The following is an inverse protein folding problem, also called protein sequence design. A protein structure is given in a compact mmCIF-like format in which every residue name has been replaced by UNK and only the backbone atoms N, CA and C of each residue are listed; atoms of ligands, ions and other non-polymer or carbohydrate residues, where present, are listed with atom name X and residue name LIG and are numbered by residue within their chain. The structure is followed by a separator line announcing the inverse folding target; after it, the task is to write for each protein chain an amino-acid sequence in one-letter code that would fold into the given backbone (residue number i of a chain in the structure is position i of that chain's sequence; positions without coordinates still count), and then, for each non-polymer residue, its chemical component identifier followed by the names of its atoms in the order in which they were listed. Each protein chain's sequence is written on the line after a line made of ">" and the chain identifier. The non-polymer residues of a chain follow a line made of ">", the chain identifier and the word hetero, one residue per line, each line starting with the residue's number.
data_IF_517744982495
#
_entry.id   IF_517744982495
#
_cell.length_a   1.000
_cell.length_b   1.000
_cell.length_c   1.000
_cell.angle_alpha   90.00
_cell.angle_beta   90.00
_cell.angle_gamma   90.00
#
_symmetry.space_group_name_H-M   'P 1'
#
loop_
_entity.id
_entity.type
_entity.pdbx_description
1 polymer ?
#
# COMPACT_ATOMS: atom_id res chain seq x y z
N UNK A 1 71.01 56.52 -14.33
CA UNK A 1 71.06 55.30 -14.77
C UNK A 1 69.94 54.57 -14.05
N UNK A 2 68.85 54.10 -15.62
CA UNK A 2 68.43 52.65 -15.51
C UNK A 2 66.62 53.35 -15.08
N UNK A 3 65.65 53.45 -16.16
CA UNK A 3 64.87 52.76 -16.18
C UNK A 3 64.00 51.80 -16.12
N UNK A 4 62.95 51.54 -15.24
CA UNK A 4 61.86 50.29 -15.55
C UNK A 4 60.53 50.39 -14.76
N UNK A 5 59.20 50.17 -15.10
CA UNK A 5 57.78 50.25 -14.88
C UNK A 5 57.37 48.83 -14.37
N UNK A 6 55.76 49.36 -14.23
CA UNK A 6 54.45 48.10 -13.96
C UNK A 6 54.88 47.11 -12.33
N UNK A 7 53.83 47.36 -11.66
CA UNK A 7 52.51 47.56 -11.78
C UNK A 7 51.44 47.39 -10.77
N UNK A 8 50.24 47.74 -10.68
CA UNK A 8 49.15 46.74 -9.17
C UNK A 8 48.40 46.31 -9.95
N UNK A 9 48.39 45.12 -8.85
CA UNK A 9 47.16 43.80 -8.92
C UNK A 9 45.84 45.15 -8.49
N UNK A 10 44.76 44.62 -9.33
CA UNK A 10 43.47 45.01 -8.72
C UNK A 10 42.79 43.53 -8.43
N UNK A 11 42.04 43.12 -7.26
CA UNK A 11 41.29 42.23 -7.05
C UNK A 11 40.32 42.65 -5.84
N UNK A 12 39.24 42.96 -5.81
CA UNK A 12 38.33 43.17 -4.67
C UNK A 12 36.91 43.94 -5.65
N UNK A 13 36.23 42.46 -6.19
CA UNK A 13 34.67 42.67 -6.70
C UNK A 13 34.27 41.52 -7.01
N UNK A 14 35.06 40.01 -6.52
CA UNK A 14 34.33 38.74 -6.86
C UNK A 14 33.75 37.85 -6.35
N UNK A 15 33.51 38.01 -5.01
CA UNK A 15 33.13 37.14 -3.85
C UNK A 15 31.80 37.28 -3.45
N UNK A 16 31.09 38.46 -3.99
CA UNK A 16 29.84 39.06 -3.62
C UNK A 16 28.78 38.48 -4.51
N UNK A 17 28.91 37.59 -6.13
CA UNK A 17 27.97 37.23 -6.69
C UNK A 17 27.81 35.72 -6.85
N UNK A 18 28.60 35.03 -6.70
CA UNK A 18 28.94 33.71 -6.43
C UNK A 18 28.07 32.92 -4.98
N UNK A 19 27.88 33.57 -3.83
CA UNK A 19 27.38 33.06 -3.42
C UNK A 19 25.64 32.88 -3.36
N UNK A 20 24.81 33.76 -4.44
CA UNK A 20 23.92 34.02 -3.93
C UNK A 20 23.16 32.92 -4.99
N UNK A 21 24.06 32.31 -6.05
CA UNK A 21 23.97 31.33 -6.95
C UNK A 21 23.80 29.75 -6.82
N UNK A 22 24.95 29.81 -5.76
CA UNK A 22 24.67 28.34 -5.27
C UNK A 22 24.05 28.25 -3.95
N UNK A 23 23.04 28.91 -3.65
CA UNK A 23 22.04 28.41 -2.33
C UNK A 23 21.22 28.20 -3.14
N UNK A 24 20.59 29.08 -4.44
CA UNK A 24 19.45 28.74 -4.92
C UNK A 24 19.63 27.46 -5.97
N UNK A 25 20.57 26.69 -6.33
CA UNK A 25 21.03 25.27 -6.67
C UNK A 25 20.82 24.55 -5.78
N UNK A 26 21.35 24.37 -4.69
CA UNK A 26 21.17 23.76 -3.74
C UNK A 26 19.44 23.44 -3.05
N UNK A 27 18.90 24.07 -3.15
CA UNK A 27 17.26 24.29 -2.78
C UNK A 27 16.64 23.84 -3.93
N UNK A 28 17.20 24.24 -4.76
CA UNK A 28 16.10 23.40 -6.53
C UNK A 28 16.20 21.83 -6.54
N UNK A 29 17.57 21.64 -6.25
CA UNK A 29 17.75 19.89 -6.37
C UNK A 29 17.71 19.07 -4.53
N UNK A 30 17.31 20.17 -3.92
CA UNK A 30 16.66 19.72 -2.85
C UNK A 30 15.36 19.05 -2.89
N UNK A 31 14.42 19.96 -3.68
CA UNK A 31 13.29 19.52 -4.13
C UNK A 31 12.76 18.81 -5.20
N UNK A 32 14.26 18.48 -5.81
CA UNK A 32 13.47 16.75 -7.10
C UNK A 32 13.74 15.94 -6.09
N UNK A 33 14.36 15.43 -5.00
CA UNK A 33 14.17 14.68 -3.74
C UNK A 33 13.97 14.48 -2.26
N UNK A 34 12.95 15.04 -2.46
CA UNK A 34 12.16 15.23 -0.95
C UNK A 34 11.61 13.83 -1.81
N UNK A 35 11.49 12.93 -0.42
CA UNK A 35 11.00 11.72 -0.75
C UNK A 35 9.08 12.20 -0.84
N UNK A 36 8.57 12.14 -1.95
CA UNK A 36 7.13 12.36 -1.64
C UNK A 36 6.97 11.25 0.00
N UNK A 37 6.17 12.15 0.56
CA UNK A 37 6.17 10.97 2.01
C UNK A 37 5.13 9.72 1.32
N UNK A 38 5.22 8.61 1.17
CA UNK A 38 4.82 7.54 0.86
C UNK A 38 4.12 7.18 1.65
N UNK A 39 2.40 7.56 1.70
CA UNK A 39 2.00 7.25 2.71
C UNK A 39 0.81 6.21 2.65
N UNK A 40 1.98 5.42 3.14
CA UNK A 40 1.60 3.58 3.27
C UNK A 40 0.02 3.72 4.06
N UNK A 41 -0.43 3.03 3.38
CA UNK A 41 -2.04 2.15 3.88
C UNK A 41 -1.94 1.67 4.41
N UNK A 42 -3.11 1.38 5.60
CA UNK A 42 -3.81 0.94 6.73
C UNK A 42 -4.81 -0.01 5.97
N UNK A 43 -4.51 -1.44 6.02
CA UNK A 43 -5.70 -2.61 5.64
C UNK A 43 -5.72 -3.44 6.91
N UNK A 44 -6.59 -4.45 6.15
CA UNK A 44 -7.31 -5.46 6.80
C UNK A 44 -7.45 -6.56 5.86
N UNK A 45 -7.00 -7.85 5.76
CA UNK A 45 -7.46 -8.93 5.17
C UNK A 45 -8.61 -9.46 6.15
N UNK A 46 -9.55 -10.63 5.51
CA UNK A 46 -10.99 -10.73 5.97
C UNK A 46 -11.04 -12.03 5.29
N UNK A 47 -11.73 -12.96 6.20
CA UNK A 47 -12.36 -14.47 5.00
C UNK A 47 -13.37 -14.46 5.37
N UNK A 48 -13.78 -15.73 5.37
CA UNK A 48 -14.90 -17.18 5.53
C UNK A 48 -14.87 -16.70 7.07
N UNK A 49 -14.38 -16.59 8.28
CA UNK A 49 -14.22 -16.29 9.68
C UNK A 49 -15.04 -14.91 9.85
N UNK A 50 -14.64 -13.66 9.32
CA UNK A 50 -15.16 -12.91 9.71
C UNK A 50 -16.66 -12.57 8.56
N UNK A 51 -17.25 -13.32 8.49
CA UNK A 51 -18.08 -13.24 7.68
C UNK A 51 -19.53 -12.27 7.99
N UNK A 52 -19.52 -11.54 7.79
CA UNK A 52 -21.07 -10.43 8.00
C UNK A 52 -20.36 -8.94 8.44
N UNK A 53 -18.75 -8.73 8.68
CA UNK A 53 -18.59 -7.88 8.82
C UNK A 53 -18.94 -6.08 7.96
N UNK A 54 -18.76 -5.45 8.70
CA UNK A 54 -19.18 -3.91 8.36
C UNK A 54 -17.52 -3.28 7.70
N UNK A 55 -17.03 -3.81 6.23
CA UNK A 55 -15.94 -2.78 5.84
C UNK A 55 -16.12 -1.24 5.77
N UNK A 56 -17.42 -0.97 5.35
CA UNK A 56 -17.51 0.60 5.62
C UNK A 56 -17.08 1.18 6.28
N UNK A 57 -17.71 0.81 7.89
CA UNK A 57 -17.57 1.88 8.94
C UNK A 57 -15.59 1.18 9.98
N UNK A 58 -15.18 0.73 8.90
CA UNK A 58 -14.04 0.41 9.73
C UNK A 58 -13.12 1.68 9.14
N UNK A 59 -11.94 2.12 9.42
CA UNK A 59 -11.21 2.87 9.54
C UNK A 59 -9.60 2.50 8.28
N UNK A 60 -9.92 1.22 7.46
CA UNK A 60 -8.98 0.54 6.92
C UNK A 60 -8.96 1.41 5.30
N UNK A 61 -7.88 1.64 4.86
CA UNK A 61 -7.84 2.34 3.69
C UNK A 61 -7.73 1.43 2.46
N UNK A 62 -7.99 -0.07 2.82
CA UNK A 62 -8.19 -1.11 1.93
C UNK A 62 -8.19 -2.57 2.72
N UNK A 63 -9.27 -3.40 2.12
CA UNK A 63 -9.34 -4.53 2.48
C UNK A 63 -9.25 -5.70 1.52
N UNK A 64 -8.36 -6.93 2.10
CA UNK A 64 -7.95 -8.17 0.91
C UNK A 64 -8.68 -8.99 0.86
N UNK A 65 -9.93 -9.75 0.24
CA UNK A 65 -10.78 -10.87 0.99
C UNK A 65 -10.36 -12.18 0.05
N UNK A 66 -10.61 -13.01 1.19
CA UNK A 66 -10.24 -14.58 1.18
C UNK A 66 -12.04 -14.84 0.22
N UNK A 67 -11.12 -15.53 -1.21
CA UNK A 67 -12.19 -15.99 -2.17
C UNK A 67 -12.39 -17.23 -2.34
N UNK A 68 -11.44 -17.85 -2.47
CA UNK A 68 -11.56 -19.09 -3.21
C UNK A 68 -10.03 -19.99 -2.00
N UNK A 69 -10.75 -21.20 -1.87
CA UNK A 69 -10.16 -22.48 -0.93
C UNK A 69 -9.67 -23.53 -2.03
N UNK A 70 -8.75 -24.09 -2.85
CA UNK A 70 -8.39 -25.07 -3.13
C UNK A 70 -9.48 -25.12 -4.53
N UNK A 71 -9.73 -26.45 -4.94
CA UNK A 71 -10.74 -26.48 -6.28
C UNK A 71 -12.03 -26.80 -5.97
N UNK A 72 -12.55 -26.45 -4.89
CA UNK A 72 -14.24 -26.59 -4.54
C UNK A 72 -14.41 -27.85 -3.35
N UNK A 73 -13.88 -28.52 -2.60
CA UNK A 73 -13.75 -29.15 -1.80
C UNK A 73 -14.28 -28.81 -0.64
N UNK A 74 -14.18 -27.69 0.03
CA UNK A 74 -14.36 -27.09 1.45
C UNK A 74 -15.51 -26.84 1.68
N UNK A 75 -16.13 -26.60 2.51
CA UNK A 75 -17.27 -26.23 3.11
C UNK A 75 -17.44 -25.73 4.54
N UNK A 76 -17.45 -24.59 4.65
CA UNK A 76 -17.56 -24.08 6.19
C UNK A 76 -18.21 -22.60 6.59
N UNK A 77 -18.40 -22.02 7.57
CA UNK A 77 -19.60 -20.86 7.60
C UNK A 77 -18.67 -19.97 6.63
N UNK A 78 -19.69 -19.33 5.63
CA UNK A 78 -20.10 -18.77 4.46
C UNK A 78 -18.75 -19.35 3.54
N UNK A 79 -18.56 -20.31 3.59
CA UNK A 79 -17.77 -21.12 2.11
C UNK A 79 -18.56 -22.15 1.81
N UNK A 80 -18.68 -21.77 0.59
CA UNK A 80 -19.66 -23.36 -0.06
C UNK A 80 -18.97 -23.44 -1.59
N UNK A 81 -18.22 -24.89 -1.52
CA UNK A 81 -17.94 -25.30 -2.48
C UNK A 81 -16.32 -24.38 -2.76
N UNK A 82 -15.77 -24.39 -1.93
CA UNK A 82 -14.57 -24.00 -1.60
C UNK A 82 -15.05 -21.87 -2.54
N UNK A 83 -15.79 -21.57 -2.27
CA UNK A 83 -15.97 -20.32 -2.41
C UNK A 83 -16.64 -19.28 -1.45
N UNK A 84 -15.94 -18.14 -0.86
CA UNK A 84 -16.48 -17.65 0.17
C UNK A 84 -17.83 -16.62 -0.83
N UNK A 85 -18.76 -17.05 0.03
CA UNK A 85 -20.30 -16.26 -0.33
C UNK A 85 -20.67 -14.79 -0.26
N UNK A 86 -19.81 -14.45 0.95
CA UNK A 86 -19.72 -13.11 1.17
C UNK A 86 -18.66 -11.87 0.79
N UNK A 87 -17.78 -12.58 -0.14
CA UNK A 87 -16.78 -12.02 -0.52
C UNK A 87 -17.23 -10.74 -1.57
N UNK A 88 -18.63 -11.10 -2.52
CA UNK A 88 -19.27 -10.00 -2.86
C UNK A 88 -19.66 -9.22 -2.32
N UNK A 89 -20.27 -9.07 -0.87
CA UNK A 89 -20.94 -8.24 -0.26
C UNK A 89 -19.51 -7.27 0.62
N UNK A 90 -18.72 -7.95 0.80
CA UNK A 90 -17.00 -7.33 1.37
C UNK A 90 -16.69 -6.19 0.29
N UNK A 91 -16.50 -6.82 -1.07
CA UNK A 91 -15.97 -5.97 -2.34
C UNK A 91 -16.86 -5.19 -2.32
N UNK A 92 -18.02 -4.89 -2.15
CA UNK A 92 -19.39 -4.30 -2.47
C UNK A 92 -19.12 -2.78 -1.33
N UNK A 93 -18.78 -3.31 -0.23
CA UNK A 93 -18.58 -2.01 0.51
C UNK A 93 -17.42 -1.48 0.53
N UNK A 94 -16.75 -1.72 0.05
CA UNK A 94 -15.01 -1.31 0.00
C UNK A 94 -15.08 -0.55 -0.68
N UNK A 95 -15.82 -0.55 -2.26
CA UNK A 95 -15.87 -0.06 -3.35
C UNK A 95 -17.08 1.10 -2.92
N UNK A 96 -18.25 1.14 -2.21
CA UNK A 96 -19.10 2.02 -1.94
C UNK A 96 -18.34 3.12 -1.18
N UNK A 97 -17.55 2.52 -0.20
CA UNK A 97 -16.67 3.43 0.93
C UNK A 97 -15.44 4.43 0.96
N UNK A 98 -14.90 3.88 -1.16
CA UNK A 98 -13.93 4.05 -1.29
C UNK A 98 -12.51 3.69 -1.11
N UNK A 99 -12.92 2.69 -0.62
CA UNK A 99 -11.84 1.67 -0.05
C UNK A 99 -11.29 1.20 -1.42
N UNK A 100 -10.04 0.57 -1.29
CA UNK A 100 -9.57 -0.17 -1.96
C UNK A 100 -9.68 -1.71 -1.38
N UNK A 101 -10.02 -2.39 -2.47
CA UNK A 101 -10.07 -3.81 -2.24
C UNK A 101 -8.65 -4.55 -2.73
N UNK A 102 -8.71 -5.84 -2.90
CA UNK A 102 -8.01 -7.10 -3.04
C UNK A 102 -8.64 -8.04 -3.06
N UNK A 103 -8.04 -9.75 -3.34
CA UNK A 103 -8.50 -10.74 -3.69
C UNK A 103 -7.17 -11.50 -3.11
N UNK A 104 -7.70 -12.79 -2.25
CA UNK A 104 -6.32 -14.11 -2.37
C UNK A 104 -7.19 -15.37 -2.25
N UNK A 105 -6.39 -16.38 -2.73
CA UNK A 105 -6.78 -17.81 -2.67
C UNK A 105 -5.95 -18.20 -1.82
N UNK A 106 -6.52 -19.14 -0.98
CA UNK A 106 -5.96 -19.76 -0.16
C UNK A 106 -5.44 -21.28 -0.73
N UNK A 107 -4.13 -21.38 -0.82
CA UNK A 107 -3.51 -22.72 -1.70
C UNK A 107 -3.91 -24.21 -0.49
N UNK A 108 -4.77 -24.90 -1.05
CA UNK A 108 -4.76 -26.66 -0.54
C UNK A 108 -3.85 -27.46 -1.34
N UNK A 109 -2.53 -27.62 -1.87
CA UNK A 109 -1.68 -28.24 -1.99
C UNK A 109 -2.12 -29.25 -3.30
N UNK A 110 -3.09 -28.72 -4.09
CA UNK A 110 -3.82 -29.81 -5.20
C UNK A 110 -2.75 -29.12 -6.39
N UNK A 111 -2.99 -29.54 -7.68
CA UNK A 111 -2.96 -29.44 -8.99
C UNK A 111 -2.71 -27.73 -8.51
N UNK A 112 -1.61 -26.89 -8.74
CA UNK A 112 -1.16 -25.43 -9.01
C UNK A 112 -1.46 -24.90 -10.14
N UNK A 113 -2.45 -25.70 -11.41
CA UNK A 113 -2.63 -24.89 -12.58
C UNK A 113 -4.64 -25.03 -12.12
N UNK A 114 -4.98 -26.15 -11.63
CA UNK A 114 -6.22 -26.24 -11.16
C UNK A 114 -6.80 -25.27 -9.96
N UNK A 115 -6.15 -25.19 -9.07
CA UNK A 115 -6.29 -24.23 -8.11
C UNK A 115 -6.32 -22.61 -8.86
N UNK A 116 -5.14 -22.20 -9.53
CA UNK A 116 -5.38 -20.76 -10.35
C UNK A 116 -6.50 -20.42 -11.21
N UNK A 117 -7.11 -21.30 -11.86
CA UNK A 117 -8.10 -21.70 -12.54
C UNK A 117 -9.59 -21.89 -12.14
N UNK A 118 -9.79 -22.26 -11.01
CA UNK A 118 -10.54 -22.42 -9.72
C UNK A 118 -10.63 -20.93 -9.08
N UNK A 119 -9.26 -20.06 -8.97
CA UNK A 119 -9.31 -18.76 -8.72
C UNK A 119 -10.35 -17.84 -9.58
N UNK A 120 -9.06 -18.11 -10.41
CA UNK A 120 -9.73 -17.09 -11.71
C UNK A 120 -11.42 -17.24 -12.40
N UNK A 121 -11.87 -18.11 -12.41
CA UNK A 121 -13.03 -18.38 -13.14
C UNK A 121 -14.26 -18.00 -12.09
N UNK A 122 -13.88 -17.94 -10.56
CA UNK A 122 -14.86 -17.36 -9.33
C UNK A 122 -14.47 -16.33 -9.39
N UNK A 123 -13.63 -15.58 -10.00
CA UNK A 123 -13.17 -14.05 -9.70
C UNK A 123 -12.56 -12.96 -10.43
N UNK A 124 -12.91 -13.85 -11.87
CA UNK A 124 -12.02 -12.80 -13.15
C UNK A 124 -13.25 -11.54 -13.25
N UNK A 125 -14.33 -11.56 -12.74
CA UNK A 125 -14.93 -9.94 -13.37
C UNK A 125 -14.32 -8.77 -12.11
N UNK A 126 -13.64 -9.14 -10.82
CA UNK A 126 -12.69 -8.23 -10.28
C UNK A 126 -11.48 -8.00 -10.35
N UNK A 127 -10.83 -8.85 -11.55
CA UNK A 127 -9.32 -8.61 -12.29
C UNK A 127 -8.81 -7.09 -12.74
N UNK A 128 -8.08 -6.59 -12.34
CA UNK A 128 -7.64 -5.28 -12.91
C UNK A 128 -8.64 -4.28 -11.98
N UNK A 129 -9.62 -4.55 -11.11
CA UNK A 129 -10.04 -3.90 -10.44
C UNK A 129 -9.64 -3.82 -8.71
N UNK A 130 -8.85 -4.68 -8.40
CA UNK A 130 -8.26 -4.86 -7.18
C UNK A 130 -7.01 -5.99 -7.58
N UNK A 131 -6.01 -6.09 -6.19
CA UNK A 131 -5.03 -6.68 -5.95
C UNK A 131 -5.51 -7.91 -6.23
N UNK A 132 -4.74 -8.78 -6.69
CA UNK A 132 -4.95 -10.63 -6.61
C UNK A 132 -4.11 -10.92 -6.26
N UNK A 133 -3.79 -12.02 -4.83
CA UNK A 133 -2.49 -12.88 -3.88
C UNK A 133 -2.98 -14.44 -4.32
N UNK A 134 -2.11 -14.77 -3.96
CA UNK A 134 -1.97 -16.45 -3.63
C UNK A 134 -1.70 -16.38 -1.65
N UNK A 135 -2.17 -16.90 -0.95
CA UNK A 135 -2.07 -17.40 -0.23
C UNK A 135 -1.42 -18.65 0.18
N UNK A 136 0.08 -18.80 0.66
CA UNK A 136 0.84 -19.82 0.35
C UNK A 136 1.09 -19.90 2.09
N UNK A 137 0.67 -21.23 2.70
CA UNK A 137 0.81 -21.24 4.08
C UNK A 137 1.17 -22.81 4.18
N UNK A 138 1.22 -23.17 5.44
CA UNK A 138 1.49 -25.14 5.45
C UNK A 138 0.30 -25.45 6.20
N UNK A 139 -0.93 -24.60 6.62
CA UNK A 139 -1.94 -25.14 7.20
C UNK A 139 -2.52 -26.18 5.94
N UNK A 140 -3.11 -26.97 5.99
CA UNK A 140 -3.68 -27.94 5.00
C UNK A 140 -3.76 -27.84 3.64
N UNK A 141 -1.80 -27.59 3.39
CA UNK A 141 -1.31 -27.32 1.98
C UNK A 141 0.10 -28.35 2.05
N UNK A 142 -0.54 -29.78 1.74
CA UNK A 142 0.29 -30.86 1.54
C UNK A 142 1.20 -30.04 0.67
N UNK A 143 1.60 -29.05 -0.71
CA UNK A 143 2.48 -28.85 -1.15
C UNK A 143 3.77 -27.82 -0.47
N UNK A 144 3.31 -27.60 0.80
CA UNK A 144 3.85 -26.40 1.63
C UNK A 144 5.75 -27.02 1.55
N UNK A 145 6.33 -25.40 0.92
CA UNK A 145 7.59 -25.48 0.26
C UNK A 145 8.03 -25.93 -0.25
N UNK A 146 7.32 -26.35 -1.63
CA UNK A 146 6.91 -26.21 -3.05
C UNK A 146 7.56 -25.25 -3.88
N UNK A 147 8.23 -24.68 -4.37
CA UNK A 147 8.17 -23.24 -5.12
C UNK A 147 7.83 -23.50 -6.18
N UNK A 148 8.03 -24.58 -6.71
CA UNK A 148 7.53 -24.84 -8.32
C UNK A 148 6.39 -24.83 -8.47
N UNK A 149 5.27 -25.21 -7.53
CA UNK A 149 4.03 -25.16 -6.82
C UNK A 149 3.62 -23.53 -7.16
N UNK A 150 4.55 -22.70 -6.66
CA UNK A 150 3.99 -21.55 -6.48
C UNK A 150 4.40 -20.91 -7.79
N UNK A 151 5.30 -21.00 -8.37
CA UNK A 151 5.90 -20.55 -9.60
C UNK A 151 4.65 -20.74 -10.71
N UNK A 152 3.83 -22.23 -10.43
CA UNK A 152 3.14 -22.81 -11.35
C UNK A 152 1.90 -21.94 -11.28
N UNK A 153 1.31 -22.25 -9.98
CA UNK A 153 -0.13 -20.84 -9.88
C UNK A 153 0.13 -19.62 -10.14
N UNK A 154 1.19 -18.77 -9.84
CA UNK A 154 1.36 -17.68 -10.03
C UNK A 154 1.74 -17.04 -11.70
N UNK A 155 2.11 -17.87 -12.69
CA UNK A 155 2.33 -17.67 -14.01
C UNK A 155 0.46 -18.58 -14.34
N UNK A 156 0.39 -19.36 -13.77
CA UNK A 156 -1.13 -19.62 -14.63
C UNK A 156 -2.11 -18.57 -14.11
N UNK A 157 -2.03 -17.59 -12.99
CA UNK A 157 -2.82 -16.46 -12.66
C UNK A 157 -2.69 -15.21 -13.80
N UNK A 158 -1.39 -15.35 -14.10
CA UNK A 158 -0.37 -13.97 -14.69
C UNK A 158 -1.21 -14.46 -16.46
N UNK A 159 -0.63 -15.96 -16.24
CA UNK A 159 -1.49 -16.19 -18.07
C UNK A 159 -2.86 -15.41 -18.35
N UNK A 160 -4.00 -16.55 -17.86
CA UNK A 160 -5.16 -16.22 -17.39
C UNK A 160 -5.91 -14.79 -17.61
N UNK A 161 -5.23 -14.05 -17.02
CA UNK A 161 -5.69 -12.49 -16.45
C UNK A 161 -5.06 -11.22 -18.47
N UNK A 162 -3.98 -12.77 -18.50
CA UNK A 162 -3.69 -11.47 -19.62
C UNK A 162 -2.44 -10.23 -18.90
N UNK A 163 -1.52 -10.84 -17.73
CA UNK A 163 -0.91 -10.09 -17.32
C UNK A 163 -0.68 -9.31 -16.01
N UNK A 164 -1.75 -9.69 -15.12
CA UNK A 164 -1.90 -9.56 -13.82
C UNK A 164 -0.83 -9.70 -12.87
N UNK A 165 -0.27 -9.86 -11.96
CA UNK A 165 0.79 -10.46 -11.40
C UNK A 165 0.63 -10.80 -9.76
N UNK A 166 -0.21 -11.92 -9.32
CA UNK A 166 -0.26 -11.75 -8.22
C UNK A 166 0.54 -11.54 -7.31
N UNK A 167 -0.07 -10.97 -6.03
CA UNK A 167 1.28 -10.63 -4.89
C UNK A 167 1.39 -12.30 -4.05
N UNK A 168 2.75 -12.74 -3.95
CA UNK A 168 2.68 -13.85 -2.72
C UNK A 168 2.30 -13.22 -1.23
N UNK A 169 1.52 -13.79 -0.43
CA UNK A 169 1.20 -13.77 0.59
C UNK A 169 1.77 -15.29 1.39
N UNK A 170 2.87 -14.92 2.21
CA UNK A 170 3.61 -15.88 3.23
C UNK A 170 3.92 -15.74 4.46
N UNK A 171 4.25 -16.81 5.63
CA UNK A 171 4.69 -16.56 6.61
C UNK A 171 6.21 -16.34 6.98
N UNK A 172 6.80 -16.80 7.93
CA UNK A 172 8.25 -15.97 8.30
C UNK A 172 9.45 -17.18 7.58
N UNK A 173 9.62 -17.96 6.29
CA UNK A 173 9.81 -18.53 5.22
C UNK A 173 10.23 -17.60 4.45
N UNK A 174 9.51 -15.93 4.50
CA UNK A 174 9.86 -15.21 3.08
C UNK A 174 11.35 -15.26 2.58
N UNK A 175 12.55 -15.50 3.71
CA UNK A 175 13.56 -15.16 3.51
C UNK A 175 14.27 -16.47 2.33
N UNK A 176 13.53 -17.45 2.59
CA UNK A 176 13.71 -18.47 1.65
C UNK A 176 13.29 -18.48 -0.05
N UNK A 177 12.28 -17.52 -0.01
CA UNK A 177 11.65 -17.05 -1.58
C UNK A 177 12.87 -17.15 -2.20
N UNK A 178 12.55 -18.04 -3.53
CA UNK A 178 13.27 -17.73 -4.62
C UNK A 178 13.74 -16.46 -5.03
N UNK A 179 14.47 -16.40 -6.12
CA UNK A 179 15.02 -14.41 -6.85
C UNK A 179 13.98 -14.21 -7.69
N UNK A 180 13.99 -15.33 -8.76
CA UNK A 180 13.40 -15.18 -9.93
C UNK A 180 11.34 -15.14 -9.59
N UNK A 181 11.19 -15.77 -8.19
CA UNK A 181 9.82 -15.51 -8.02
C UNK A 181 10.02 -13.81 -7.16
N UNK A 182 10.67 -13.34 -6.50
CA UNK A 182 10.83 -12.42 -6.08
C UNK A 182 11.09 -10.95 -6.77
N UNK A 183 11.42 -11.16 -8.11
CA UNK A 183 11.58 -10.17 -9.35
C UNK A 183 10.80 -9.83 -10.18
N UNK A 184 9.74 -11.03 -9.72
CA UNK A 184 8.72 -10.84 -10.75
C UNK A 184 6.76 -10.57 -10.50
N UNK A 185 7.02 -11.20 -8.59
CA UNK A 185 5.95 -10.83 -7.69
C UNK A 185 6.12 -10.35 -6.70
N UNK A 186 5.52 -9.53 -6.95
CA UNK A 186 5.49 -8.78 -4.75
C UNK A 186 4.83 -9.47 -3.74
N UNK A 187 5.50 -9.01 -2.94
CA UNK A 187 5.53 -10.21 -1.56
C UNK A 187 4.33 -9.06 -0.73
N UNK A 188 3.82 -10.05 0.10
CA UNK A 188 3.04 -10.00 1.30
C UNK A 188 3.18 -10.60 2.43
N UNK A 189 3.88 -10.03 3.22
CA UNK A 189 4.38 -11.01 4.42
C UNK A 189 3.73 -10.68 5.67
N UNK A 190 3.35 -12.53 6.64
CA UNK A 190 2.77 -12.26 7.98
C UNK A 190 4.28 -12.54 8.50
N UNK A 191 4.27 -11.58 9.50
CA UNK A 191 4.72 -12.07 10.83
C UNK A 191 4.76 -10.66 11.69
N UNK A 192 4.73 -11.39 13.31
CA UNK A 192 4.14 -10.32 14.03
C UNK A 192 5.05 -10.16 15.29
N UNK A 193 5.16 -9.18 16.00
CA UNK A 193 5.83 -8.75 17.12
C UNK A 193 5.57 -10.00 17.94
N UNK A 194 4.13 -10.07 18.82
CA UNK A 194 3.84 -10.81 19.63
C UNK A 194 2.34 -11.15 18.83
N UNK A 195 1.69 -12.37 19.85
CA UNK A 195 0.65 -12.12 19.53
C UNK A 195 -0.61 -11.62 20.57
N UNK A 196 -0.57 -10.35 21.03
CA UNK A 196 -0.91 -9.66 21.97
C UNK A 196 -2.29 -8.64 21.15
N UNK A 197 -3.37 -8.71 21.15
CA UNK A 197 -4.32 -7.32 21.14
C UNK A 197 -3.63 -6.54 20.22
N UNK A 198 -4.08 -5.62 19.32
CA UNK A 198 -3.30 -5.09 18.89
C UNK A 198 -4.68 -3.65 17.83
N UNK A 199 -4.59 -2.65 17.80
CA UNK A 199 -5.11 -1.95 16.37
C UNK A 199 -4.18 -1.12 15.47
N UNK A 200 -4.37 -0.46 14.77
CA UNK A 200 -3.63 0.29 13.14
C UNK A 200 -2.32 0.52 13.70
N UNK A 201 -1.53 -0.17 13.24
CA UNK A 201 0.21 0.14 13.31
C UNK A 201 1.03 1.36 12.52
N UNK A 202 1.52 2.69 12.48
CA UNK A 202 2.14 2.93 11.03
C UNK A 202 3.10 2.79 11.23
N UNK A 203 3.85 2.24 11.40
CA UNK A 203 5.34 1.49 12.09
C UNK A 203 5.57 0.38 12.50
N UNK A 204 4.78 -0.67 12.02
CA UNK A 204 4.78 -1.93 12.53
C UNK A 204 6.72 -2.49 12.42
N UNK A 205 6.68 -3.81 13.60
CA UNK A 205 8.20 -4.40 13.52
C UNK A 205 7.72 -5.18 12.44
N UNK A 206 9.63 -4.76 12.10
CA UNK A 206 10.08 -5.55 10.76
C UNK A 206 9.76 -5.18 9.30
N UNK A 207 8.78 -4.08 9.31
CA UNK A 207 8.37 -3.78 7.77
C UNK A 207 9.34 -3.77 6.57
N UNK A 208 8.83 -3.68 5.93
CA UNK A 208 10.28 -3.63 4.64
C UNK A 208 11.34 -4.64 4.93
N UNK A 209 11.62 -5.41 5.97
CA UNK A 209 12.65 -6.87 6.22
C UNK A 209 12.95 -6.99 4.71
N UNK A 210 12.02 -7.38 4.38
CA UNK A 210 12.22 -8.69 3.06
C UNK A 210 11.98 -7.90 1.59
N UNK A 211 11.88 -6.42 1.85
CA UNK A 211 11.28 -5.68 0.39
C UNK A 211 9.95 -5.87 0.13
N UNK A 212 8.92 -6.16 1.39
CA UNK A 212 7.86 -6.49 0.97
C UNK A 212 6.92 -5.37 0.48
N UNK A 213 6.16 -5.99 -0.29
CA UNK A 213 5.00 -4.61 -0.81
C UNK A 213 3.74 -4.03 0.49
N UNK A 214 3.40 -5.30 1.08
CA UNK A 214 2.14 -5.56 2.25
C UNK A 214 2.93 -6.40 2.93
N UNK A 215 2.19 -5.79 4.32
CA UNK A 215 3.00 -6.14 5.42
C UNK A 215 1.19 -7.08 6.27
N UNK A 216 1.27 -8.36 7.09
CA UNK A 216 0.89 -8.58 7.90
C UNK A 216 1.15 -8.70 9.15
N UNK A 217 0.75 -7.50 10.06
CA UNK A 217 1.93 -7.36 11.12
C UNK A 217 0.86 -7.78 12.25
N UNK A 218 -0.15 -8.13 12.63
CA UNK A 218 -0.93 -8.98 13.54
C UNK A 218 -2.06 -9.99 13.01
N UNK A 219 -1.92 -11.21 13.50
CA UNK A 219 -3.50 -11.96 13.18
C UNK A 219 -4.76 -11.95 14.62
N UNK A 220 -4.35 -10.71 15.81
CA UNK A 220 -4.96 -10.47 16.69
C UNK A 220 -5.47 -8.96 16.57
N UNK A 221 -6.07 -8.57 15.71
CA UNK A 221 -6.32 -7.11 15.30
C UNK A 221 -7.40 -7.08 16.18
N UNK A 222 -7.75 -5.83 16.07
CA UNK A 222 -9.29 -5.14 17.46
C UNK A 222 -9.59 -4.13 16.09
N UNK A 223 -10.31 -4.15 15.28
CA UNK A 223 -11.14 -3.23 14.25
C UNK A 223 -13.09 -3.28 15.08
N UNK A 224 -13.28 -1.89 15.58
CA UNK A 224 -14.52 -1.63 16.18
C UNK A 224 -14.49 -2.76 17.30
N UNK A 225 -15.63 -3.29 16.75
CA UNK A 225 -16.15 -4.56 17.49
C UNK A 225 -15.46 -5.87 17.20
N UNK A 226 -14.69 -5.86 16.04
CA UNK A 226 -14.19 -7.15 15.12
C UNK A 226 -13.27 -7.55 15.85
N UNK A 227 -12.84 -9.13 16.55
CA UNK A 227 -11.63 -9.64 16.70
C UNK A 227 -11.99 -11.16 16.87
N UNK A 228 -10.88 -11.85 16.12
CA UNK A 228 -9.71 -11.30 15.92
C UNK A 228 -9.42 -11.06 14.49
N UNK A 229 -9.22 -9.69 13.91
CA UNK A 229 -8.44 -9.10 12.85
C UNK A 229 -7.11 -9.27 11.94
N UNK A 230 -6.98 -9.70 11.16
CA UNK A 230 -5.73 -9.30 10.48
C UNK A 230 -5.62 -8.04 10.03
N UNK A 231 -3.95 -7.06 10.62
CA UNK A 231 -4.41 -6.15 10.44
C UNK A 231 -2.96 -5.86 9.36
N UNK A 232 -2.90 -5.24 8.38
CA UNK A 232 -1.73 -4.86 7.51
C UNK A 232 -1.83 -3.71 7.54
N UNK A 233 -0.19 -3.23 6.79
CA UNK A 233 0.39 -2.33 6.28
C UNK A 233 0.96 -2.29 4.35
N UNK A 234 0.20 -1.36 4.08
CA UNK A 234 0.83 -1.39 2.21
C UNK A 234 1.75 -0.45 2.07
N UNK A 235 3.04 -0.45 1.06
CA UNK A 235 4.07 0.30 1.49
C UNK A 235 3.92 1.25 0.32
N UNK A 236 2.60 2.42 0.07
CA UNK A 236 2.27 3.07 -1.00
C UNK A 236 1.22 3.59 -0.95
N UNK A 237 0.29 4.46 -1.94
CA UNK A 237 -0.69 5.02 -2.01
C UNK A 237 -1.30 4.03 -3.04
N UNK A 238 -2.63 4.66 -2.93
CA UNK A 238 -3.89 4.36 -3.81
C UNK A 238 -3.36 3.95 -5.37
N UNK A 239 -2.35 5.00 -5.99
CA UNK A 239 -2.47 4.78 -6.89
C UNK A 239 -1.28 4.12 -7.69
N UNK A 240 -0.37 3.31 -6.41
CA UNK A 240 0.87 2.34 -6.54
C UNK A 240 -0.23 1.04 -6.42
N UNK A 241 -0.97 0.64 -5.62
CA UNK A 241 -2.10 -0.23 -5.42
C UNK A 241 -2.98 0.16 -7.03
N UNK A 242 -3.02 0.48 -7.48
CA UNK A 242 -3.50 0.59 -9.08
C UNK A 242 -3.01 0.09 -10.14
N UNK A 243 -1.43 -0.16 -9.73
CA UNK A 243 -0.46 -0.57 -10.37
C UNK A 243 -0.37 -1.67 -10.52
N UNK A 244 -0.35 -2.83 -8.83
CA UNK A 244 -0.41 -4.08 -8.72
C UNK A 244 -2.09 -4.71 -9.33
N UNK A 245 -3.35 -3.87 -9.40
CA UNK A 245 -4.18 -4.39 -9.82
C UNK A 245 -4.22 -4.53 -10.99
N UNK A 246 -3.80 -3.37 -11.74
CA UNK A 246 -3.67 -3.46 -13.06
C UNK A 246 -2.50 -2.98 -13.95
N UNK A 247 -1.77 -3.45 -14.01
CA UNK A 247 0.09 -3.36 -14.50
C UNK A 247 -0.14 -2.67 -16.17
N UNK A 248 -1.29 -2.62 -17.24
CA UNK A 248 -1.52 -2.12 -18.64
C UNK A 248 -2.24 -0.97 -18.17
N UNK A 249 -3.37 -0.77 -16.70
CA UNK A 249 -3.99 0.90 -16.58
C UNK A 249 -3.55 1.97 -16.77
N UNK A 250 -2.42 2.06 -16.41
CA UNK A 250 -1.20 3.67 -16.17
C UNK A 250 -2.33 4.46 -15.47
N UNK A 251 -1.68 3.75 -14.12
CA UNK A 251 -1.84 4.78 -12.96
C UNK A 251 -1.03 5.77 -12.99
N UNK A 252 -1.16 7.06 -12.75
CA UNK A 252 -0.36 8.06 -12.24
C UNK A 252 -0.14 8.82 -10.77
N UNK A 253 0.36 9.27 -10.20
CA UNK A 253 0.92 9.77 -8.89
C UNK A 253 -0.26 11.05 -9.20
N UNK A 254 -0.51 11.49 -7.85
CA UNK A 254 -1.51 12.67 -7.55
C UNK A 254 -0.57 13.79 -8.09
N UNK A 255 -0.91 14.68 -8.89
CA UNK A 255 -0.31 16.06 -8.99
C UNK A 255 0.00 16.54 -7.33
N UNK A 256 1.50 16.96 -7.08
CA UNK A 256 1.65 17.33 -6.06
C UNK A 256 1.10 18.51 -5.50
N UNK A 257 0.84 18.33 -3.85
CA UNK A 257 -0.14 19.24 -3.94
C UNK A 257 0.85 21.07 -4.06
N UNK A 258 0.07 22.15 -4.41
CA UNK A 258 0.88 23.12 -4.36
C UNK A 258 1.47 23.67 -3.29
N UNK A 259 2.46 23.93 -3.26
CA UNK A 259 2.57 24.94 -1.46
C UNK A 259 1.75 25.69 -1.26
N UNK A 260 1.26 25.85 -0.38
CA UNK A 260 0.26 26.56 0.32
C UNK A 260 0.79 28.15 -0.26
N UNK A 261 -0.12 28.79 -0.94
CA UNK A 261 0.16 29.57 -1.26
C UNK A 261 0.31 30.89 0.10
N UNK A 262 1.68 31.57 0.37
CA UNK A 262 2.58 32.09 0.99
C UNK A 262 1.15 33.31 1.65
N UNK A 263 0.73 33.33 2.57
CA UNK A 263 -0.70 34.64 2.79
C UNK A 263 0.32 35.69 2.05
N UNK A 264 -0.21 36.85 1.08
CA UNK A 264 0.43 37.54 1.12
C UNK A 264 -0.38 38.29 1.91
N UNK A 265 0.13 38.97 2.88
CA UNK A 265 -0.63 39.75 3.85
C UNK A 265 0.11 41.26 2.88
N UNK A 266 -1.21 41.84 3.23
CA UNK A 266 -1.08 43.34 2.49
C UNK A 266 -0.56 44.15 3.62
N UNK A 267 0.31 45.10 3.49
CA UNK A 267 1.22 45.93 4.42
C UNK A 267 -0.67 46.27 5.43
N UNK A 268 -0.10 46.26 6.93
CA UNK A 268 -1.41 46.86 7.52
C UNK A 268 -1.29 48.40 7.66
N UNK A 269 -2.73 48.58 6.53
CA UNK A 269 -3.18 50.19 6.98
C UNK A 269 -4.14 50.29 8.57
N UNK A 270 -3.03 50.76 9.35
CA UNK A 270 -3.63 51.27 10.75
C UNK A 270 -4.28 52.83 10.21
N UNK A 271 -5.23 52.48 10.49
CA UNK A 271 -6.50 53.47 10.85
C UNK A 271 -7.64 52.87 11.64
N UNK A 272 -7.24 53.10 12.41
CA UNK A 272 -8.43 52.59 13.79
C UNK A 272 -9.52 53.64 13.90
N UNK A 273 -10.72 53.02 13.92
CA UNK A 273 -12.02 53.63 13.98
C UNK A 273 -12.71 52.30 14.43
N UNK A 274 -13.28 52.32 15.55
CA UNK A 274 -14.58 51.75 16.11
C UNK A 274 -15.29 50.50 15.30
N UNK A 275 -15.48 49.61 15.18
CA UNK A 275 -16.27 48.72 16.33
C UNK A 275 -16.35 47.33 16.65
N UNK A 276 -16.53 47.16 18.09
CA UNK A 276 -16.14 45.99 18.71
C UNK A 276 -17.07 44.95 18.47
N UNK A 277 -17.06 43.80 18.46
CA UNK A 277 -17.25 42.86 18.77
C UNK A 277 -16.08 41.90 19.19
N UNK A 278 -16.16 41.19 20.74
CA UNK A 278 -15.78 40.16 21.52
C UNK A 278 -16.65 39.04 21.07
N UNK A 279 -16.48 37.77 20.93
CA UNK A 279 -17.36 36.93 20.43
C UNK A 279 -16.81 35.50 21.83
N UNK A 280 -17.81 35.94 22.11
CA UNK A 280 -17.52 34.87 23.58
C UNK A 280 -18.17 33.01 23.36
N UNK A 281 -17.38 32.08 23.88
CA UNK A 281 -17.59 30.79 23.39
C UNK A 281 -19.04 30.08 23.60
N UNK A 282 -19.58 29.58 22.84
CA UNK A 282 -21.21 28.83 22.46
C UNK A 282 -22.27 29.67 21.71
N UNK A 283 -22.02 30.23 20.83
CA UNK A 283 -22.80 30.87 19.96
C UNK A 283 -22.52 30.04 18.69
N UNK A 284 -24.36 29.29 18.19
CA UNK A 284 -24.29 28.72 17.23
C UNK A 284 -24.92 29.94 15.84
N UNK A 285 -24.41 29.49 14.80
CA UNK A 285 -25.15 30.07 13.58
C UNK A 285 -26.74 30.03 13.76
#
# INVERSE_FOLDING_TARGET
>A
MGILNKGKPKHGRLHRRVGVTLSALVAAVSMAFAPAAMADMQGIDVSNWQCGIDIANTQADFVVVGTTWGTGQVYNNCLVSGVNTDANRVIAQAQASGKKFGLYHYAMGGNPEAEAQFFYRNTSNYWRHGIVALDWEMDDNPAWGDWDWVRRFLSECERLSGGVRPLLYTGPVAGTIPQDIRDRYGLWIAQYANMSPTGYQANPWMIGAYGEAMRQYSGTGVVNTWSPIDLDIFRGEAWQWDLYANPAGGSTPPATPAAPAQPNTPPADTNTGGISHIMQWGETI
#
